data_IF_048603442898
#
_entry.id   IF_048603442898
#
_cell.length_a   1.000
_cell.length_b   1.000
_cell.length_c   1.000
_cell.angle_alpha   90.00
_cell.angle_beta   90.00
_cell.angle_gamma   90.00
#
_symmetry.space_group_name_H-M   'P 1'
#
loop_
_entity.id
_entity.type
_entity.pdbx_description
1 polymer ?
#
# COMPACT_ATOMS: atom_id res chain seq x y z
N UNK A 1 4.26 22.88 9.93
CA UNK A 1 5.18 22.82 9.05
C UNK A 1 5.66 23.17 7.82
N UNK A 2 7.00 23.64 7.62
CA UNK A 2 7.44 24.70 6.49
C UNK A 2 8.10 23.92 5.58
N UNK A 3 7.33 23.83 4.02
CA UNK A 3 7.95 23.14 3.10
C UNK A 3 8.84 23.66 2.25
N UNK A 4 10.33 23.09 1.76
CA UNK A 4 10.50 23.87 1.13
C UNK A 4 12.20 23.34 0.62
N UNK A 5 12.80 23.71 -0.76
CA UNK A 5 13.95 23.12 -1.13
C UNK A 5 15.06 23.58 0.48
N UNK A 6 15.81 21.90 0.40
CA UNK A 6 16.85 22.59 1.69
C UNK A 6 17.39 23.87 1.99
N UNK A 7 17.63 24.53 0.97
CA UNK A 7 18.33 25.62 0.43
C UNK A 7 17.90 26.75 0.72
N UNK A 8 16.56 27.07 0.97
CA UNK A 8 15.55 28.02 1.02
C UNK A 8 15.18 27.81 2.24
N UNK A 9 15.15 26.53 3.16
CA UNK A 9 14.75 26.32 4.55
C UNK A 9 15.83 26.74 5.31
N UNK A 10 16.92 26.51 4.94
CA UNK A 10 18.16 26.84 5.63
C UNK A 10 18.56 28.47 5.71
N UNK A 11 17.70 29.59 5.00
CA UNK A 11 17.55 31.07 5.30
C UNK A 11 16.31 30.86 6.34
N UNK A 12 15.42 30.65 6.37
CA UNK A 12 14.08 30.55 7.15
C UNK A 12 14.27 29.93 8.95
N UNK A 13 15.53 29.29 8.73
CA UNK A 13 16.00 28.68 10.46
C UNK A 13 16.74 30.46 10.74
N UNK A 14 17.40 30.75 10.24
CA UNK A 14 17.50 32.50 10.32
C UNK A 14 16.78 33.51 10.72
N UNK A 15 15.19 33.33 10.82
CA UNK A 15 14.21 33.98 11.18
C UNK A 15 13.67 34.24 12.16
N UNK A 16 13.03 34.81 12.84
CA UNK A 16 11.89 34.84 13.62
C UNK A 16 10.51 34.72 13.22
N UNK A 17 9.80 33.02 12.73
CA UNK A 17 9.25 32.87 11.98
C UNK A 17 8.29 33.06 13.02
N UNK A 18 6.63 33.71 12.63
CA UNK A 18 5.55 33.95 13.36
C UNK A 18 4.84 32.53 13.69
N UNK A 19 4.53 32.31 15.24
CA UNK A 19 3.53 31.45 15.64
C UNK A 19 2.22 30.91 15.11
N UNK A 20 1.79 30.35 14.75
CA UNK A 20 0.62 30.04 13.98
C UNK A 20 -0.34 29.45 15.10
N UNK A 21 -1.38 29.64 15.37
CA UNK A 21 -2.54 29.21 16.60
C UNK A 21 -3.74 28.97 15.85
N UNK A 22 -4.18 27.86 16.15
CA UNK A 22 -5.34 27.18 16.12
C UNK A 22 -6.07 27.00 17.28
N UNK A 23 -7.49 27.59 17.39
CA UNK A 23 -8.26 27.44 18.39
C UNK A 23 -7.16 27.91 20.02
N UNK A 24 -6.74 28.17 19.38
CA UNK A 24 -5.84 29.32 21.00
C UNK A 24 -4.63 28.07 21.21
N UNK A 25 -4.56 26.97 20.44
CA UNK A 25 -3.17 26.51 20.77
C UNK A 25 -2.50 26.30 19.65
N UNK A 26 -1.09 26.42 20.39
CA UNK A 26 -0.19 26.85 19.17
C UNK A 26 0.33 25.98 18.02
N UNK A 27 0.71 25.71 17.27
CA UNK A 27 0.46 24.39 16.22
C UNK A 27 2.64 24.80 16.21
N UNK A 28 3.12 23.51 16.82
CA UNK A 28 4.63 23.42 16.68
C UNK A 28 5.33 23.06 15.12
N UNK A 29 6.36 23.52 14.22
CA UNK A 29 6.88 23.62 13.15
C UNK A 29 7.39 21.80 13.61
N UNK A 30 7.32 21.40 13.01
CA UNK A 30 7.74 19.69 12.84
C UNK A 30 8.75 19.29 11.38
N UNK A 31 9.78 18.73 11.41
CA UNK A 31 10.70 18.48 10.53
C UNK A 31 10.06 17.25 9.47
N UNK A 32 9.52 16.34 10.33
CA UNK A 32 8.70 15.47 9.86
C UNK A 32 7.62 15.12 9.87
N UNK A 33 6.47 14.26 9.40
CA UNK A 33 5.27 14.39 9.75
C UNK A 33 4.62 13.33 8.81
N UNK A 34 4.01 12.19 9.33
CA UNK A 34 2.81 11.56 8.63
C UNK A 34 2.09 11.53 8.03
N UNK A 35 1.18 11.78 6.62
CA UNK A 35 0.51 12.41 6.06
C UNK A 35 -0.34 11.58 5.41
N UNK A 36 -1.53 11.39 5.19
CA UNK A 36 -2.44 10.22 4.24
C UNK A 36 -1.49 8.81 4.33
N UNK A 37 -0.73 8.64 5.05
CA UNK A 37 0.48 7.50 5.05
C UNK A 37 1.99 7.57 4.44
N UNK A 38 1.95 8.96 3.69
CA UNK A 38 3.18 9.06 3.53
C UNK A 38 4.00 9.98 4.53
N UNK A 39 5.33 9.38 4.97
CA UNK A 39 6.00 10.97 4.99
C UNK A 39 6.72 11.45 4.84
N UNK A 40 6.46 12.85 5.07
CA UNK A 40 6.63 14.11 4.48
C UNK A 40 7.75 14.84 5.27
N UNK A 41 8.77 15.28 4.73
CA UNK A 41 9.53 16.19 5.73
C UNK A 41 9.88 17.28 4.88
N UNK A 42 10.28 18.51 6.00
CA UNK A 42 10.22 19.77 5.72
C UNK A 42 10.79 19.89 4.56
N UNK A 43 12.24 19.29 4.07
CA UNK A 43 12.89 19.64 2.91
C UNK A 43 12.50 18.94 1.71
N UNK A 44 11.45 18.27 1.54
CA UNK A 44 10.86 17.25 0.71
C UNK A 44 11.70 15.96 0.55
N UNK A 45 12.51 15.73 1.24
CA UNK A 45 13.66 14.36 0.91
C UNK A 45 12.60 13.14 1.37
N UNK A 46 13.07 12.28 0.72
CA UNK A 46 12.25 11.27 0.29
C UNK A 46 13.08 10.18 1.60
N UNK A 47 14.02 10.06 1.67
CA UNK A 47 14.73 9.25 2.85
C UNK A 47 14.01 8.60 3.70
N UNK A 48 13.36 9.41 4.51
CA UNK A 48 12.63 9.17 5.97
C UNK A 48 11.20 8.09 5.18
N UNK A 49 10.47 8.19 4.44
CA UNK A 49 9.31 7.46 3.94
C UNK A 49 10.30 6.40 3.07
N UNK A 50 11.27 6.16 1.97
CA UNK A 50 11.78 5.18 1.89
C UNK A 50 12.22 3.71 2.82
N UNK A 51 13.07 4.70 3.99
CA UNK A 51 13.07 3.48 4.82
C UNK A 51 12.54 3.01 5.22
N UNK A 52 10.96 3.74 5.67
CA UNK A 52 10.11 3.37 6.56
C UNK A 52 9.31 2.14 5.48
N UNK A 53 9.09 2.33 4.34
CA UNK A 53 8.72 1.43 2.89
C UNK A 53 9.81 0.30 2.89
N UNK A 54 10.81 0.64 2.59
CA UNK A 54 12.25 -1.10 2.22
C UNK A 54 11.82 -1.31 3.74
N UNK A 55 12.02 -0.86 4.89
CA UNK A 55 11.66 -2.20 6.57
C UNK A 55 10.41 -2.43 6.20
N UNK A 56 9.48 -1.79 5.91
CA UNK A 56 8.47 -2.70 6.04
C UNK A 56 8.72 -4.34 4.92
N UNK A 57 9.15 -3.98 3.75
CA UNK A 57 9.06 -4.58 2.76
C UNK A 57 10.18 -5.91 3.50
N UNK A 58 11.31 -5.52 4.02
CA UNK A 58 12.48 -6.09 4.26
C UNK A 58 11.69 -6.95 5.45
N UNK A 59 10.91 -6.30 6.53
CA UNK A 59 10.01 -6.99 7.58
C UNK A 59 9.51 -8.41 6.61
N UNK A 60 8.71 -8.14 6.12
CA UNK A 60 7.90 -9.41 5.40
C UNK A 60 8.28 -10.22 5.01
N UNK A 61 9.11 -9.94 3.76
CA UNK A 61 10.42 -10.77 2.91
C UNK A 61 11.12 -11.77 4.00
N UNK A 62 11.57 -11.24 5.10
CA UNK A 62 12.59 -11.84 6.03
C UNK A 62 11.45 -12.96 6.65
N UNK A 63 10.58 -12.46 7.38
CA UNK A 63 8.90 -13.33 7.69
C UNK A 63 8.79 -14.32 7.06
N UNK A 64 8.84 -14.28 5.73
CA UNK A 64 8.45 -15.12 4.74
C UNK A 64 9.79 -16.08 4.74
N UNK A 65 11.24 -15.39 4.42
CA UNK A 65 12.20 -16.18 4.40
C UNK A 65 12.44 -17.32 6.08
N UNK A 66 12.13 -16.71 7.02
CA UNK A 66 12.00 -17.62 7.94
C UNK A 66 10.99 -18.79 8.40
N UNK A 67 9.64 -18.46 7.34
CA UNK A 67 8.69 -19.57 7.11
C UNK A 67 8.52 -20.58 6.22
N UNK A 68 10.06 -20.36 6.02
CA UNK A 68 10.06 -21.29 4.16
C UNK A 68 10.02 -22.66 3.95
N UNK A 69 10.07 -23.15 5.55
CA UNK A 69 9.51 -25.01 5.61
C UNK A 69 8.24 -25.22 6.08
N UNK A 70 7.36 -23.76 6.55
CA UNK A 70 5.75 -23.79 6.42
C UNK A 70 4.98 -23.71 4.88
N UNK A 71 5.86 -23.11 4.30
CA UNK A 71 5.35 -23.32 2.65
C UNK A 71 5.74 -24.23 2.15
N UNK A 72 6.88 -24.87 2.58
CA UNK A 72 7.26 -26.40 1.57
C UNK A 72 6.26 -27.89 1.91
N UNK A 73 5.65 -27.30 3.10
CA UNK A 73 5.08 -28.66 3.19
C UNK A 73 3.21 -28.68 2.22
N UNK A 74 3.08 -29.24 1.54
CA UNK A 74 2.19 -29.25 0.08
C UNK A 74 0.69 -28.89 0.82
N UNK A 75 1.09 -29.26 2.27
CA UNK A 75 -1.23 -28.73 2.85
C UNK A 75 -1.58 -27.94 2.80
N UNK A 76 -0.91 -27.09 3.39
CA UNK A 76 -1.43 -25.68 3.85
C UNK A 76 -1.64 -25.08 2.75
N UNK A 77 -1.53 -24.77 1.59
CA UNK A 77 -1.66 -24.13 0.70
C UNK A 77 -2.67 -24.15 -0.40
N UNK A 78 -3.82 -25.97 0.15
CA UNK A 78 -4.79 -25.93 -0.78
C UNK A 78 -6.01 -25.19 -0.39
N UNK A 79 -5.94 -24.30 0.86
CA UNK A 79 -6.83 -23.32 1.28
C UNK A 79 -6.44 -22.14 1.63
N UNK A 80 -4.96 -21.55 0.37
CA UNK A 80 -4.27 -20.71 0.71
C UNK A 80 -5.28 -19.45 -0.68
N UNK A 81 -5.76 -18.25 0.35
CA UNK A 81 -6.37 -17.72 -0.58
C UNK A 81 -5.40 -16.87 -2.16
N UNK A 82 -4.09 -17.12 -1.68
CA UNK A 82 -3.10 -16.50 -2.98
C UNK A 82 -2.78 -17.93 -4.35
N UNK A 83 -3.09 -19.02 -3.98
CA UNK A 83 -2.80 -19.92 -4.72
C UNK A 83 -4.57 -20.27 -5.08
N UNK A 84 -5.43 -20.42 -4.56
CA UNK A 84 -6.96 -20.32 -5.08
C UNK A 84 -7.17 -19.10 -5.90
N UNK A 85 -6.80 -17.87 -5.45
CA UNK A 85 -6.86 -16.65 -6.34
C UNK A 85 -6.14 -16.85 -8.05
N UNK A 86 -4.96 -17.28 -7.80
CA UNK A 86 -4.30 -17.72 -9.03
C UNK A 86 -5.15 -18.67 -10.02
N UNK A 87 -5.62 -19.70 -9.46
CA UNK A 87 -6.37 -21.06 -9.78
C UNK A 87 -7.67 -20.61 -10.40
N UNK A 88 -8.34 -19.72 -9.74
CA UNK A 88 -9.36 -18.72 -10.26
C UNK A 88 -9.53 -17.78 -11.31
N UNK A 89 -8.04 -17.17 -11.05
CA UNK A 89 -7.93 -16.37 -12.35
C UNK A 89 -7.33 -17.06 -13.80
N UNK A 90 -7.05 -18.34 -13.79
CA UNK A 90 -6.90 -19.82 -14.39
C UNK A 90 -8.17 -20.02 -15.46
N UNK A 91 -9.27 -20.28 -13.97
CA UNK A 91 -10.65 -21.34 -14.68
C UNK A 91 -11.13 -20.10 -15.33
N UNK A 92 -11.16 -18.33 -15.39
CA UNK A 92 -11.63 -17.66 -15.64
C UNK A 92 -11.91 -17.72 -17.54
N UNK A 93 -13.10 -18.10 -18.28
CA UNK A 93 -12.91 -17.96 -19.47
C UNK A 93 -12.65 -16.87 -20.26
N UNK A 94 -12.19 -17.25 -21.37
CA UNK A 94 -11.07 -15.89 -22.11
C UNK A 94 -12.03 -14.60 -22.77
N UNK A 95 -13.48 -15.39 -22.88
CA UNK A 95 -14.78 -14.09 -23.46
C UNK A 95 -15.19 -13.11 -21.96
N UNK A 96 -14.88 -13.65 -20.77
CA UNK A 96 -14.92 -12.54 -19.84
C UNK A 96 -13.53 -11.62 -19.87
N UNK A 97 -12.37 -12.52 -19.58
CA UNK A 97 -11.00 -11.20 -19.93
C UNK A 97 -11.03 -10.63 -21.25
N UNK A 98 -11.32 -11.09 -21.93
CA UNK A 98 -11.43 -10.29 -23.44
C UNK A 98 -12.72 -9.26 -23.67
N UNK A 99 -13.54 -9.12 -22.64
CA UNK A 99 -14.55 -7.89 -22.94
C UNK A 99 -13.82 -6.64 -23.15
N UNK A 100 -14.89 -6.01 -23.78
CA UNK A 100 -14.34 -4.94 -24.69
C UNK A 100 -14.85 -3.70 -23.39
N UNK A 101 -15.63 -3.80 -22.39
CA UNK A 101 -16.06 -2.94 -21.71
C UNK A 101 -16.03 -3.04 -20.29
N UNK A 102 -15.17 -2.32 -18.66
CA UNK A 102 -15.13 -2.91 -17.75
C UNK A 102 -16.34 -3.10 -16.77
N UNK A 103 -17.72 -2.38 -17.26
CA UNK A 103 -18.88 -2.84 -16.59
C UNK A 103 -19.39 -4.41 -17.39
N UNK A 104 -18.92 -5.01 -18.46
CA UNK A 104 -18.75 -5.74 -19.06
C UNK A 104 -18.29 -7.31 -18.45
N UNK A 105 -16.88 -6.76 -18.49
CA UNK A 105 -16.03 -7.94 -17.56
C UNK A 105 -16.61 -7.91 -16.30
N UNK A 106 -16.95 -6.75 -15.13
CA UNK A 106 -17.71 -7.02 -13.78
C UNK A 106 -19.15 -7.75 -13.91
N UNK A 107 -19.70 -7.52 -14.60
CA UNK A 107 -20.98 -8.37 -14.64
C UNK A 107 -20.72 -10.18 -15.21
N UNK A 108 -20.09 -10.16 -16.54
CA UNK A 108 -19.63 -11.16 -16.40
C UNK A 108 -19.08 -12.30 -15.45
N UNK A 109 -18.02 -11.78 -14.82
CA UNK A 109 -16.82 -12.28 -13.61
C UNK A 109 -17.68 -12.16 -12.56
N UNK A 110 -18.83 -11.68 -12.64
CA UNK A 110 -20.06 -12.00 -11.20
C UNK A 110 -20.45 -13.30 -11.47
N UNK A 111 -21.65 -12.95 -12.24
CA UNK A 111 -22.34 -14.27 -12.91
C UNK A 111 -21.09 -16.07 -12.72
N UNK A 112 -20.00 -15.80 -13.66
CA UNK A 112 -18.76 -16.76 -13.45
C UNK A 112 -18.69 -17.50 -12.00
N UNK A 113 -18.31 -16.50 -11.11
CA UNK A 113 -18.38 -16.75 -9.83
C UNK A 113 -19.29 -16.97 -9.03
N UNK A 114 -20.53 -16.73 -9.29
CA UNK A 114 -22.27 -17.22 -8.51
C UNK A 114 -22.01 -18.20 -8.95
N UNK A 115 -21.88 -18.94 -10.74
CA UNK A 115 -22.14 -20.15 -10.81
C UNK A 115 -21.35 -21.14 -10.27
N UNK A 116 -19.77 -21.03 -10.16
CA UNK A 116 -19.04 -21.71 -9.26
C UNK A 116 -19.22 -22.00 -8.13
N UNK A 117 -19.89 -21.32 -7.13
CA UNK A 117 -20.45 -21.54 -5.63
C UNK A 117 -21.70 -22.23 -5.88
N UNK A 118 -22.80 -22.03 -6.68
CA UNK A 118 -23.51 -23.01 -7.01
C UNK A 118 -22.93 -24.36 -7.37
N UNK A 119 -21.68 -24.71 -7.59
CA UNK A 119 -21.62 -25.92 -8.10
C UNK A 119 -20.71 -26.69 -6.94
N UNK A 120 -20.27 -25.86 -6.19
CA UNK A 120 -19.30 -26.10 -4.91
C UNK A 120 -20.29 -26.36 -3.59
N UNK A 121 -21.43 -26.20 -3.86
CA UNK A 121 -22.41 -26.55 -2.43
C UNK A 121 -23.26 -27.50 -2.87
#
# INVERSE_FOLDING_TARGET
MILGSSRKLKWLDDYDLPQITVDGNVIPYVNSTKHLGVHITNNLSWDVHVAHTTRKVYGTLNSLKSRKNILSTANLYEHSFLISSIRLWREIPPDVINSFSIEAFKSKAFEFFYELELREA
#
